data_IF_654515008162
#
_entry.id   IF_654515008162
#
_cell.length_a   1.000
_cell.length_b   1.000
_cell.length_c   1.000
_cell.angle_alpha   90.00
_cell.angle_beta   90.00
_cell.angle_gamma   90.00
#
_symmetry.space_group_name_H-M   'P 1'
#
loop_
_entity.id
_entity.type
_entity.pdbx_description
1 polymer ?
#
# COMPACT_ATOMS: atom_id res chain seq x y z
N UNK A 1 13.14 11.40 -14.49
CA UNK A 1 12.44 11.93 -13.43
C UNK A 1 11.66 10.73 -12.52
N UNK A 2 11.96 11.09 -11.68
CA UNK A 2 11.72 9.92 -10.55
C UNK A 2 10.65 9.58 -9.88
N UNK A 3 9.27 9.35 -10.77
CA UNK A 3 8.39 8.83 -10.10
C UNK A 3 8.02 7.26 -10.57
N UNK A 4 8.87 6.59 -9.52
CA UNK A 4 8.21 5.03 -9.89
C UNK A 4 6.28 4.51 -9.98
N UNK A 5 6.34 4.56 -11.17
CA UNK A 5 5.05 3.74 -10.79
C UNK A 5 5.39 2.51 -10.51
N UNK A 6 4.54 1.62 -9.76
CA UNK A 6 4.86 0.42 -9.16
C UNK A 6 5.31 -0.27 -10.19
N UNK A 7 6.70 -1.19 -9.84
CA UNK A 7 7.20 -2.27 -11.05
C UNK A 7 6.00 -3.18 -11.63
N UNK A 8 6.54 -4.00 -12.45
CA UNK A 8 5.25 -4.79 -12.52
C UNK A 8 6.04 -6.38 -11.99
N UNK A 9 6.96 -6.36 -11.25
CA UNK A 9 7.17 -7.11 -10.20
C UNK A 9 7.48 -6.73 -8.85
N UNK A 10 6.15 -5.35 -8.27
CA UNK A 10 5.88 -5.65 -7.02
C UNK A 10 5.02 -5.93 -6.83
N UNK A 11 4.73 -6.67 -5.57
CA UNK A 11 3.88 -7.78 -5.33
C UNK A 11 3.56 -7.66 -3.86
N UNK A 12 1.97 -7.35 -3.34
CA UNK A 12 1.94 -7.20 -1.75
C UNK A 12 0.95 -8.19 -1.20
N UNK A 13 1.42 -9.20 -0.50
CA UNK A 13 0.28 -10.09 -0.17
C UNK A 13 -0.02 -9.74 1.75
N UNK A 14 -1.31 -9.56 1.22
CA UNK A 14 -2.14 -9.22 2.88
C UNK A 14 -2.75 -10.97 2.94
N UNK A 15 -2.64 -11.31 4.38
CA UNK A 15 -2.38 -12.26 4.93
C UNK A 15 -3.42 -11.96 5.88
N UNK A 16 -4.79 -11.81 6.02
CA UNK A 16 -5.51 -11.10 6.90
C UNK A 16 -5.98 -12.32 8.16
N UNK A 17 -6.08 -13.41 7.95
CA UNK A 17 -5.81 -14.02 9.16
C UNK A 17 -4.87 -14.33 10.03
N UNK A 18 -3.76 -14.33 9.15
CA UNK A 18 -2.56 -14.54 10.37
C UNK A 18 -1.95 -13.27 10.64
N UNK A 19 -2.54 -12.13 10.38
CA UNK A 19 -2.47 -10.56 10.42
C UNK A 19 -0.92 -10.17 9.88
N UNK A 20 -0.48 -10.66 8.55
CA UNK A 20 0.76 -10.69 8.25
C UNK A 20 0.74 -9.92 6.70
N UNK A 21 1.89 -9.50 6.47
CA UNK A 21 2.01 -8.61 5.22
C UNK A 21 3.25 -8.69 4.83
N UNK A 22 3.16 -9.49 3.26
CA UNK A 22 4.41 -9.93 2.73
C UNK A 22 4.64 -8.96 1.61
N UNK A 23 5.64 -8.31 0.85
CA UNK A 23 5.70 -7.33 0.02
C UNK A 23 6.75 -7.75 -0.29
N UNK A 24 7.08 -7.53 -1.75
CA UNK A 24 8.18 -7.70 -2.92
C UNK A 24 8.42 -6.17 -3.31
N UNK A 25 9.66 -5.75 -3.05
CA UNK A 25 9.71 -4.17 -4.38
C UNK A 25 10.90 -4.46 -4.40
N UNK A 26 11.37 -3.96 -5.69
CA UNK A 26 12.62 -3.44 -6.24
C UNK A 26 13.00 -1.96 -5.88
N UNK A 27 14.01 -1.93 -5.18
CA UNK A 27 14.81 -0.68 -5.06
C UNK A 27 16.18 -0.16 -5.63
N UNK A 28 16.11 0.47 -6.55
CA UNK A 28 17.57 0.32 -7.46
C UNK A 28 17.98 -1.22 -8.15
N UNK A 29 18.70 -1.87 -7.50
CA UNK A 29 19.22 -2.79 -8.23
C UNK A 29 19.03 -4.17 -7.31
N UNK A 30 18.06 -3.79 -6.19
CA UNK A 30 17.63 -4.44 -4.64
C UNK A 30 16.74 -5.09 -5.13
N UNK A 31 16.12 -6.09 -4.84
CA UNK A 31 15.28 -6.80 -4.55
C UNK A 31 14.57 -6.82 -2.76
N UNK A 32 13.96 -6.03 -2.09
CA UNK A 32 13.71 -6.87 -0.82
C UNK A 32 12.36 -7.28 -0.85
N UNK A 33 12.42 -8.35 0.40
CA UNK A 33 11.47 -9.36 0.79
C UNK A 33 10.65 -8.72 1.89
N UNK A 34 9.93 -7.63 1.85
CA UNK A 34 9.49 -7.17 3.28
C UNK A 34 8.80 -8.24 3.92
N UNK A 35 9.06 -8.85 5.50
CA UNK A 35 8.20 -9.19 5.50
C UNK A 35 7.93 -8.40 7.14
N UNK A 36 6.47 -8.60 7.72
CA UNK A 36 5.58 -7.48 8.46
C UNK A 36 4.39 -7.80 8.97
N UNK A 37 3.96 -7.18 9.85
CA UNK A 37 2.75 -7.39 10.40
C UNK A 37 2.12 -6.20 9.82
N UNK A 38 0.06 -6.67 9.56
CA UNK A 38 -0.27 -5.28 8.97
C UNK A 38 -0.21 -4.41 9.72
N UNK A 39 0.00 -3.42 9.08
CA UNK A 39 -0.19 -1.81 9.47
C UNK A 39 -1.82 -1.91 9.76
N UNK A 40 -1.92 -0.97 11.36
CA UNK A 40 -2.97 -0.56 11.62
C UNK A 40 -3.18 1.09 11.25
N UNK A 41 -4.61 1.56 10.41
CA UNK A 41 -4.79 2.65 10.20
C UNK A 41 -6.07 3.14 11.58
N UNK A 42 -5.87 4.34 11.88
CA UNK A 42 -7.21 4.91 12.93
C UNK A 42 -8.14 5.90 11.49
N UNK A 43 -8.92 4.91 10.53
CA UNK A 43 -9.97 5.79 10.15
C UNK A 43 -10.97 6.59 10.59
N UNK A 44 -11.23 7.71 9.89
CA UNK A 44 -12.83 8.16 10.73
C UNK A 44 -13.59 7.92 9.19
N UNK A 45 -14.49 7.58 9.55
CA UNK A 45 -15.71 7.23 8.40
C UNK A 45 -16.22 8.75 8.38
N UNK A 46 -16.67 9.03 7.50
CA UNK A 46 -17.41 10.39 6.84
C UNK A 46 -18.93 10.08 6.46
N UNK A 47 -19.69 11.00 6.46
CA UNK A 47 -21.02 10.60 5.88
C UNK A 47 -20.97 11.41 4.50
N UNK A 48 -20.10 11.17 3.54
CA UNK A 48 -20.06 11.30 2.46
C UNK A 48 -19.46 10.02 1.34
N UNK A 49 -20.93 9.90 0.61
CA UNK A 49 -20.69 8.60 -0.44
C UNK A 49 -20.31 9.56 -1.92
N UNK A 50 -19.91 7.76 -2.73
CA UNK A 50 -19.91 7.96 -4.05
C UNK A 50 -19.96 6.99 -4.65
N UNK A 51 -20.71 6.55 -6.12
CA UNK A 51 -20.50 5.33 -6.75
C UNK A 51 -18.98 5.59 -7.28
N UNK A 52 -18.53 4.11 -6.88
CA UNK A 52 -17.20 4.02 -7.70
C UNK A 52 -17.26 2.58 -8.83
N UNK A 53 -17.02 2.16 -9.75
CA UNK A 53 -17.04 0.77 -10.46
C UNK A 53 -18.31 0.36 -10.38
N UNK A 54 -19.43 1.14 -9.89
CA UNK A 54 -20.62 0.34 -9.77
C UNK A 54 -20.84 0.40 -8.50
N UNK A 55 -20.15 0.61 -7.36
CA UNK A 55 -20.40 0.36 -5.65
C UNK A 55 -20.57 1.66 -5.25
N UNK A 56 -21.45 1.50 -4.21
CA UNK A 56 -21.78 2.82 -3.17
C UNK A 56 -20.76 2.39 -2.14
N UNK A 57 -19.54 3.52 -2.19
CA UNK A 57 -18.80 3.86 -1.37
C UNK A 57 -18.64 5.08 -0.42
N UNK A 58 -18.26 4.59 0.90
CA UNK A 58 -18.27 5.61 2.17
C UNK A 58 -16.81 6.11 1.89
N UNK A 59 -16.79 7.16 2.12
CA UNK A 59 -15.58 8.02 2.51
C UNK A 59 -14.99 7.64 3.84
N UNK A 60 -14.34 7.83 4.00
CA UNK A 60 -13.10 7.56 5.62
C UNK A 60 -11.94 8.14 4.76
N UNK A 61 -11.21 8.67 5.99
CA UNK A 61 -10.27 9.48 6.27
C UNK A 61 -9.20 9.41 7.14
N UNK A 62 -7.85 8.90 7.55
CA UNK A 62 -7.31 8.86 8.01
C UNK A 62 -5.70 9.62 8.10
N UNK A 63 -4.81 9.64 8.88
CA UNK A 63 -3.70 10.07 9.21
C UNK A 63 -1.99 9.23 9.12
N UNK A 64 -1.49 9.01 8.69
CA UNK A 64 -0.11 8.34 8.55
C UNK A 64 0.77 9.58 8.67
N UNK A 65 2.14 8.87 9.15
CA UNK A 65 3.20 9.37 9.41
C UNK A 65 3.73 11.12 10.03
N UNK A 66 2.35 11.11 11.31
CA UNK A 66 2.06 12.36 11.86
C UNK A 66 1.28 13.75 11.27
N UNK A 67 1.27 13.30 9.87
CA UNK A 67 1.07 14.58 8.89
C UNK A 67 0.19 14.21 7.85
N UNK A 68 0.54 12.94 7.12
CA UNK A 68 -0.16 12.90 5.69
C UNK A 68 -1.53 12.69 5.85
N UNK A 69 -2.19 13.25 5.41
CA UNK A 69 -3.37 12.91 4.91
C UNK A 69 -4.37 11.81 3.81
N UNK A 70 -5.44 11.05 4.22
CA UNK A 70 -5.64 10.16 3.81
C UNK A 70 -6.69 9.75 3.53
N UNK A 71 -7.54 10.12 1.90
CA UNK A 71 -8.65 9.90 1.48
C UNK A 71 -8.80 8.41 1.14
N UNK A 72 -10.49 7.69 1.68
CA UNK A 72 -10.64 6.20 1.11
C UNK A 72 -11.80 6.30 0.42
N UNK A 73 -12.24 5.89 -0.18
CA UNK A 73 -13.45 5.45 -0.54
C UNK A 73 -13.65 4.02 -0.81
N UNK A 74 -14.44 3.18 0.51
CA UNK A 74 -14.57 2.06 0.73
C UNK A 74 -15.54 1.43 0.29
N UNK A 75 -16.17 0.55 0.05
CA UNK A 75 -17.52 -0.41 0.40
C UNK A 75 -17.53 -1.71 0.74
N UNK A 76 -18.85 -1.59 1.75
CA UNK A 76 -19.24 -2.86 3.13
C UNK A 76 -20.12 -3.70 1.96
N UNK A 77 -20.23 -3.60 0.32
CA UNK A 77 -20.53 -4.72 0.06
C UNK A 77 -20.08 -6.47 -0.59
N UNK A 78 -18.60 -5.83 -0.43
CA UNK A 78 -17.40 -6.60 -1.12
C UNK A 78 -16.48 -6.36 0.63
N UNK A 79 -16.65 -7.85 1.21
CA UNK A 79 -16.73 -8.07 3.16
C UNK A 79 -15.30 -8.86 2.38
N UNK A 80 -14.60 -7.33 2.17
CA UNK A 80 -12.43 -7.69 2.08
C UNK A 80 -11.98 -6.87 2.51
N UNK A 81 -11.59 -6.98 3.67
CA UNK A 81 -10.72 -5.89 4.76
C UNK A 81 -9.29 -5.15 4.11
N UNK A 82 -9.52 -5.28 3.01
CA UNK A 82 -7.75 -4.80 1.65
C UNK A 82 -8.40 -3.49 0.90
N UNK A 83 -6.73 -3.42 0.11
CA UNK A 83 -6.92 -1.78 -0.44
C UNK A 83 -5.89 -1.91 -1.38
N UNK A 84 -5.81 -1.05 -2.36
CA UNK A 84 -4.55 -0.35 -3.03
C UNK A 84 -3.15 0.26 -2.09
N UNK A 85 -2.10 -0.60 -2.44
CA UNK A 85 -0.80 -0.08 -1.95
C UNK A 85 -0.83 -0.93 -0.16
N UNK A 86 -1.05 -1.70 0.27
CA UNK A 86 -1.63 -2.02 1.67
C UNK A 86 -2.16 -1.34 2.17
N UNK A 87 -3.08 -0.24 2.24
CA UNK A 87 -4.05 0.30 2.94
C UNK A 87 -5.20 -0.85 3.00
N UNK A 88 -5.78 -1.01 4.46
CA UNK A 88 -6.41 -1.57 5.05
C UNK A 88 -7.71 -1.54 6.17
N UNK A 89 -8.34 -2.10 7.02
CA UNK A 89 -9.30 -1.85 8.08
C UNK A 89 -10.27 -1.22 8.19
N UNK A 90 -10.60 -0.80 6.80
CA UNK A 90 -12.32 -0.28 6.81
C UNK A 90 -12.99 -1.84 6.67
N UNK A 91 -14.18 -1.50 7.18
CA UNK A 91 -15.31 -2.57 6.68
C UNK A 91 -15.75 -2.62 5.37
N UNK A 92 -14.96 -3.54 4.59
CA UNK A 92 -15.02 -3.63 3.09
C UNK A 92 -13.93 -3.24 2.19
N UNK A 93 -13.68 -3.25 0.94
CA UNK A 93 -12.52 -3.30 0.43
C UNK A 93 -12.40 -1.39 0.13
N UNK A 94 -11.38 -1.27 0.04
CA UNK A 94 -11.25 0.04 -0.71
C UNK A 94 -11.02 0.42 -2.18
N UNK A 95 -11.81 0.92 -3.05
CA UNK A 95 -12.05 0.78 -3.98
C UNK A 95 -11.80 2.34 -4.79
N UNK A 96 -11.32 3.75 -3.66
CA UNK A 96 -10.69 4.31 -4.43
C UNK A 96 -9.99 5.32 -3.01
N UNK A 97 -8.90 5.73 -3.71
CA UNK A 97 -7.31 6.30 -2.17
C UNK A 97 -7.26 7.20 -3.18
N UNK A 98 -6.92 8.31 -2.57
CA UNK A 98 -6.20 9.42 -2.22
C UNK A 98 -5.45 10.42 -1.62
N UNK A 99 -3.83 10.05 -1.83
CA UNK A 99 -2.53 10.73 -1.29
C UNK A 99 -2.45 12.69 -1.68
N UNK A 100 -3.22 13.64 -1.11
CA UNK A 100 -3.07 14.90 -1.77
C UNK A 100 -1.36 15.06 -1.88
N UNK A 101 -0.47 15.01 -0.41
CA UNK A 101 0.58 15.27 -0.35
C UNK A 101 1.75 14.77 -1.67
N UNK A 102 1.17 13.37 -2.27
CA UNK A 102 2.15 12.60 -3.01
C UNK A 102 1.38 13.15 -4.60
N UNK A 103 0.27 13.76 -5.17
CA UNK A 103 -0.35 14.26 -5.91
C UNK A 103 -0.61 12.46 -6.26
N UNK A 104 -0.74 11.78 -5.94
CA UNK A 104 -1.69 10.46 -6.56
C UNK A 104 -2.85 10.14 -5.84
N UNK A 105 -3.86 9.56 -6.77
CA UNK A 105 -4.99 8.80 -6.82
C UNK A 105 -4.94 7.42 -7.57
N UNK A 106 -6.09 6.52 -6.72
CA UNK A 106 -6.13 5.43 -7.11
C UNK A 106 -7.57 4.89 -7.35
N UNK A 107 -8.15 4.74 -8.11
CA UNK A 107 -9.89 4.64 -8.09
C UNK A 107 -10.06 3.32 -9.17
N UNK A 108 -10.29 2.17 -8.68
CA UNK A 108 -10.54 0.84 -9.53
C UNK A 108 -11.89 1.64 -10.78
N UNK A 109 -11.53 1.05 -11.84
CA UNK A 109 -12.54 1.01 -12.74
C UNK A 109 -13.33 0.25 -13.38
N UNK A 110 -13.34 -1.24 -12.70
CA UNK A 110 -13.68 -2.60 -12.84
C UNK A 110 -13.43 -3.12 -11.59
N UNK A 111 -14.97 -3.96 -11.74
CA UNK A 111 -14.72 -5.38 -10.74
C UNK A 111 -15.16 -6.41 -11.08
N UNK A 112 -14.28 -7.40 -11.20
CA UNK A 112 -14.63 -8.93 -11.39
C UNK A 112 -14.40 -9.59 -10.96
N UNK A 113 -14.75 -10.72 -10.81
CA UNK A 113 -14.62 -12.16 -9.86
C UNK A 113 -13.99 -13.20 -10.68
N UNK A 114 -12.47 -13.25 -10.19
CA UNK A 114 -11.65 -14.28 -10.40
C UNK A 114 -11.55 -15.17 -9.43
N UNK A 115 -10.88 -16.55 -9.58
CA UNK A 115 -10.43 -17.51 -8.90
C UNK A 115 -8.84 -17.34 -9.16
N UNK A 116 -8.37 -17.23 -7.72
CA UNK A 116 -6.65 -17.08 -8.26
C UNK A 116 -6.42 -17.98 -8.23
N UNK A 117 -5.04 -18.26 -8.74
CA UNK A 117 -4.31 -19.31 -8.98
C UNK A 117 -3.26 -19.78 -7.67
N UNK A 118 -2.72 -20.28 -7.24
CA UNK A 118 -1.38 -20.74 -6.37
C UNK A 118 -0.49 -20.03 -6.74
N UNK A 119 -0.25 -19.80 -7.65
CA UNK A 119 1.45 -19.10 -8.64
C UNK A 119 0.99 -17.90 -8.23
N UNK A 120 0.03 -16.94 -8.22
CA UNK A 120 -0.36 -15.40 -8.35
C UNK A 120 -0.37 -14.82 -6.35
N UNK A 121 -0.61 -16.05 -5.89
CA UNK A 121 -0.51 -16.07 -4.63
C UNK A 121 0.70 -16.51 -3.72
N UNK A 122 2.02 -16.74 -4.76
CA UNK A 122 3.35 -16.77 -4.09
C UNK A 122 4.41 -16.49 -4.92
N UNK A 123 4.26 -15.35 -5.25
CA UNK A 123 6.02 -14.26 -5.75
C UNK A 123 6.88 -15.05 -5.69
N UNK A 124 7.69 -15.21 -6.73
CA UNK A 124 9.03 -15.57 -6.55
C UNK A 124 9.71 -14.72 -5.63
N UNK A 125 10.17 -15.66 -4.26
CA UNK A 125 10.98 -14.91 -3.01
C UNK A 125 12.65 -14.76 -3.48
N UNK A 126 13.06 -14.66 -3.91
CA UNK A 126 14.48 -14.04 -4.77
C UNK A 126 14.75 -12.28 -4.36
N UNK A 127 15.33 -12.64 -3.11
CA UNK A 127 15.58 -10.96 -2.62
C UNK A 127 16.39 -11.32 -1.76
N UNK A 128 16.42 -10.03 -0.69
CA UNK A 128 16.85 -9.62 0.53
C UNK A 128 15.65 -9.86 1.98
N UNK A 129 15.65 -10.60 2.28
CA UNK A 129 14.42 -10.62 3.30
C UNK A 129 14.61 -9.62 4.42
N UNK A 130 13.70 -9.09 4.71
CA UNK A 130 13.87 -7.21 5.90
C UNK A 130 12.58 -7.53 6.71
N UNK A 131 12.14 -6.70 7.67
CA UNK A 131 11.12 -6.14 8.04
C UNK A 131 11.42 -4.47 7.61
N UNK A 132 10.35 -4.04 7.88
CA UNK A 132 10.28 -2.32 7.99
C UNK A 132 11.59 -1.50 8.42
N UNK A 133 11.04 -1.82 9.98
CA UNK A 133 12.98 -1.62 10.62
C UNK A 133 14.12 -1.20 10.25
N UNK A 134 14.56 -2.67 9.39
CA UNK A 134 15.40 -3.35 9.00
C UNK A 134 15.89 -2.76 7.36
N UNK A 135 14.68 -2.34 6.61
CA UNK A 135 15.01 -1.73 5.10
C UNK A 135 14.74 -0.42 5.76
N UNK A 136 14.42 0.26 6.59
CA UNK A 136 14.55 1.88 6.73
C UNK A 136 15.89 2.18 7.54
N UNK A 137 16.51 1.28 7.79
CA UNK A 137 18.05 1.43 8.09
C UNK A 137 18.88 1.47 6.85
N UNK A 138 18.84 0.08 6.26
CA UNK A 138 19.80 -0.11 5.06
C UNK A 138 19.36 1.08 3.93
N UNK A 139 18.25 1.51 3.99
CA UNK A 139 17.89 2.88 3.25
C UNK A 139 18.68 3.86 3.11
N UNK A 140 18.36 4.50 5.02
CA UNK A 140 19.21 5.19 5.14
C UNK A 140 20.78 5.16 4.84
N UNK A 141 21.45 3.55 5.32
CA UNK A 141 22.86 3.67 4.85
C UNK A 141 23.15 4.09 3.64
N UNK A 142 22.57 3.13 2.74
CA UNK A 142 22.56 3.33 0.71
C UNK A 142 22.48 4.93 0.57
N UNK A 143 21.71 6.05 1.18
CA UNK A 143 21.36 7.07 0.55
C UNK A 143 22.03 8.65 1.34
N UNK A 144 22.90 7.77 2.60
CA UNK A 144 23.60 8.61 3.39
C UNK A 144 23.99 10.01 2.52
N UNK A 145 24.92 9.70 1.32
CA UNK A 145 25.54 10.84 0.91
C UNK A 145 24.45 11.73 0.06
N UNK A 146 23.25 11.55 -0.31
CA UNK A 146 22.22 12.00 -1.27
C UNK A 146 21.94 13.53 -0.84
N UNK A 147 21.90 13.53 0.81
CA UNK A 147 21.21 14.82 1.17
C UNK A 147 19.71 14.88 1.28
N UNK A 148 19.55 15.99 1.36
CA UNK A 148 17.81 16.49 1.20
C UNK A 148 16.95 15.14 0.39
N UNK A 149 17.74 14.76 -0.71
CA UNK A 149 16.94 14.36 -2.53
C UNK A 149 16.99 12.66 -1.56
N UNK A 150 17.92 12.17 -0.72
CA UNK A 150 17.99 10.89 0.12
C UNK A 150 16.55 11.05 1.04
N UNK A 151 16.25 11.80 1.83
CA UNK A 151 15.69 11.36 3.09
C UNK A 151 14.45 11.88 2.30
N UNK A 152 14.29 12.80 1.18
CA UNK A 152 13.13 12.64 0.20
C UNK A 152 12.44 11.25 -0.54
N UNK A 153 13.41 10.56 -1.13
CA UNK A 153 12.99 9.10 -1.08
C UNK A 153 12.86 7.83 -0.14
N UNK A 154 13.68 8.24 0.99
CA UNK A 154 13.15 7.34 1.97
C UNK A 154 11.99 7.44 2.42
N UNK A 155 11.37 8.78 2.68
CA UNK A 155 10.28 8.78 3.17
C UNK A 155 9.20 8.52 2.23
N UNK A 156 9.34 8.56 0.60
CA UNK A 156 8.51 8.09 -0.31
C UNK A 156 8.33 6.50 -0.01
N UNK A 157 9.50 5.81 -0.02
CA UNK A 157 9.39 4.36 0.45
C UNK A 157 9.25 3.63 1.78
N UNK A 158 8.49 4.50 2.62
CA UNK A 158 8.10 4.27 3.40
C UNK A 158 6.76 4.40 3.76
N UNK A 159 5.54 5.13 2.92
CA UNK A 159 4.41 5.26 2.91
C UNK A 159 4.02 3.72 2.31
#
# INVERSE_FOLDING_TARGET
MWGTKPSETDVTILDVENNTLSLQRDVFEETYLIQDSIRKFDWKITGETREIAGFECKKAVTKICDSVYIVAFYTDQIIANAGPESFNGLPGLILGLAVPRLATTWFATKVEMTTPTPKELAPSQKGKKVNWKKLYVDMNKAMKDWGKEGARNIWKFSL
#
